data_IF_803552358888
#
_entry.id   IF_803552358888
#
_cell.length_a   1.000
_cell.length_b   1.000
_cell.length_c   1.000
_cell.angle_alpha   90.00
_cell.angle_beta   90.00
_cell.angle_gamma   90.00
#
_symmetry.space_group_name_H-M   'P 1'
#
loop_
_entity.id
_entity.type
_entity.pdbx_description
1 polymer ?
#
# COMPACT_ATOMS: atom_id res chain seq x y z
N UNK A 1 -18.76 -4.46 -26.51
CA UNK A 1 -18.72 -5.34 -25.90
C UNK A 1 -17.35 -4.72 -24.97
N UNK A 2 -17.29 -4.28 -23.93
CA UNK A 2 -15.81 -3.73 -23.10
C UNK A 2 -15.59 -4.89 -22.57
N UNK A 3 -14.06 -4.93 -22.95
CA UNK A 3 -13.03 -6.01 -22.62
C UNK A 3 -12.53 -5.68 -21.58
N UNK A 4 -12.82 -6.60 -20.32
CA UNK A 4 -12.05 -6.75 -19.09
C UNK A 4 -11.07 -7.35 -19.36
N UNK A 5 -10.05 -5.92 -19.84
CA UNK A 5 -8.02 -6.39 -19.50
C UNK A 5 -8.35 -6.56 -18.08
N UNK A 6 -7.96 -8.11 -17.85
CA UNK A 6 -7.39 -8.27 -16.24
C UNK A 6 -6.17 -7.02 -16.26
N UNK A 7 -6.36 -6.52 -14.62
CA UNK A 7 -5.97 -5.32 -14.24
C UNK A 7 -4.30 -6.35 -13.42
N UNK A 8 -3.15 -5.71 -13.62
CA UNK A 8 -2.18 -6.03 -13.07
C UNK A 8 -2.91 -6.26 -11.42
N UNK A 9 -1.86 -7.13 -10.90
CA UNK A 9 -1.86 -7.47 -9.57
C UNK A 9 -1.50 -6.06 -8.56
N UNK A 10 -0.51 -5.35 -9.47
CA UNK A 10 -0.02 -4.08 -9.22
C UNK A 10 -0.99 -2.88 -8.88
N UNK A 11 -2.07 -2.98 -9.76
CA UNK A 11 -3.18 -2.01 -10.29
C UNK A 11 -3.99 -2.33 -8.70
N UNK A 12 -4.65 -3.96 -8.65
CA UNK A 12 -5.18 -4.42 -7.63
C UNK A 12 -5.01 -3.81 -6.41
N UNK A 13 -3.74 -3.97 -6.26
CA UNK A 13 -2.97 -3.61 -4.82
C UNK A 13 -3.37 -2.13 -4.54
N UNK A 14 -3.20 -1.15 -5.38
CA UNK A 14 -3.07 0.16 -5.18
C UNK A 14 -4.81 0.90 -5.32
N UNK A 15 -5.30 0.23 -5.67
CA UNK A 15 -6.90 0.76 -5.50
C UNK A 15 -7.37 -0.22 -4.43
N UNK A 16 -7.10 -1.25 -3.90
CA UNK A 16 -6.97 -2.10 -2.70
C UNK A 16 -7.29 -0.90 -1.46
N UNK A 17 -5.58 -0.26 -1.70
CA UNK A 17 -4.89 0.54 -1.02
C UNK A 17 -5.69 1.95 -0.53
N UNK A 18 -5.96 2.58 -1.48
CA UNK A 18 -6.66 3.60 -1.56
C UNK A 18 -7.85 3.63 -0.71
N UNK A 19 -8.30 2.50 -0.45
CA UNK A 19 -9.66 2.65 0.49
C UNK A 19 -9.75 1.81 1.86
N UNK A 20 -8.50 0.66 2.13
CA UNK A 20 -8.54 0.10 3.37
C UNK A 20 -7.02 0.90 4.19
N UNK A 21 -6.35 1.12 3.04
CA UNK A 21 -4.38 1.80 3.58
C UNK A 21 -4.41 0.39 4.19
N UNK A 22 -4.03 -0.41 3.77
CA UNK A 22 -3.51 -1.56 4.41
C UNK A 22 -2.01 -1.93 4.07
N UNK A 23 -1.16 -1.81 5.28
CA UNK A 23 0.30 -1.89 4.99
C UNK A 23 1.18 -2.49 3.78
N UNK A 24 2.26 -2.82 3.75
CA UNK A 24 3.24 -2.90 2.78
C UNK A 24 2.85 -4.72 2.73
N UNK A 25 3.25 -4.92 3.95
CA UNK A 25 2.81 -6.97 4.28
C UNK A 25 2.04 -7.08 3.80
N UNK A 26 0.75 -6.54 4.11
CA UNK A 26 -0.60 -7.10 4.03
C UNK A 26 -0.69 -6.61 2.34
N UNK A 27 -0.30 -6.16 1.78
CA UNK A 27 -0.66 -6.08 -0.08
C UNK A 27 -0.03 -6.98 -0.46
N UNK A 28 1.69 -7.59 -0.38
CA UNK A 28 2.56 -8.29 -0.72
C UNK A 28 1.53 -9.76 -0.63
N UNK A 29 1.11 -10.05 0.71
CA UNK A 29 0.52 -11.36 0.45
C UNK A 29 -0.72 -11.25 0.33
N UNK A 30 -2.08 -10.28 -0.63
CA UNK A 30 -3.12 -10.49 -0.85
C UNK A 30 -3.08 -10.49 -2.14
N UNK A 31 -1.89 -9.67 -3.33
CA UNK A 31 -1.55 -9.18 -4.54
C UNK A 31 -0.66 -10.20 -4.95
N UNK A 32 0.58 -11.05 -4.16
CA UNK A 32 1.33 -11.65 -4.44
C UNK A 32 2.58 -10.96 -5.23
N UNK A 33 2.52 -9.24 -4.80
CA UNK A 33 3.36 -8.35 -5.66
C UNK A 33 4.45 -7.81 -5.09
N UNK A 34 5.87 -7.73 -5.63
CA UNK A 34 7.14 -7.65 -4.57
C UNK A 34 6.81 -6.87 -3.29
N UNK A 35 7.89 -6.83 -2.94
CA UNK A 35 7.91 -5.95 -1.24
C UNK A 35 8.50 -4.85 -1.55
N UNK A 36 9.13 -4.27 -2.87
CA UNK A 36 9.24 -3.08 -3.47
C UNK A 36 7.79 -2.04 -3.81
N UNK A 37 7.32 -2.71 -4.90
CA UNK A 37 6.05 -2.28 -5.34
C UNK A 37 4.95 -1.74 -4.11
N UNK A 38 4.68 -2.75 -3.14
CA UNK A 38 3.83 -2.96 -1.50
C UNK A 38 4.76 -1.40 -1.01
N UNK A 39 5.65 -1.25 -0.99
CA UNK A 39 6.52 -0.23 -0.55
C UNK A 39 5.84 0.91 -1.35
N UNK A 40 6.18 1.13 -2.73
CA UNK A 40 5.95 1.84 -3.47
C UNK A 40 4.36 2.48 -3.24
N UNK A 41 3.48 1.53 -3.12
CA UNK A 41 1.75 1.55 -3.11
C UNK A 41 1.92 2.60 -1.52
N UNK A 42 2.44 2.17 -0.59
CA UNK A 42 2.19 2.87 0.76
C UNK A 42 2.85 4.42 0.81
N UNK A 43 4.49 4.43 0.07
CA UNK A 43 4.79 5.71 0.49
C UNK A 43 4.29 6.88 -0.68
N UNK A 44 3.36 6.24 -1.97
CA UNK A 44 2.91 7.12 -2.51
C UNK A 44 1.67 7.51 -2.31
N UNK A 45 1.39 6.50 -0.99
CA UNK A 45 -0.38 7.36 -0.22
C UNK A 45 -0.08 8.20 0.51
N UNK A 46 -0.76 9.49 0.43
CA UNK A 46 -0.32 10.96 1.04
C UNK A 46 -0.91 10.58 2.47
N UNK A 47 -1.93 9.64 2.70
CA UNK A 47 -2.69 9.71 4.22
C UNK A 47 -1.22 8.27 5.11
N UNK A 48 -0.90 7.53 4.06
CA UNK A 48 -0.04 7.10 4.68
C UNK A 48 1.83 7.37 4.83
N UNK A 49 2.00 8.10 3.88
CA UNK A 49 3.89 8.35 3.84
C UNK A 49 4.12 9.23 4.46
N UNK A 50 3.40 9.98 5.34
CA UNK A 50 3.95 10.33 6.78
C UNK A 50 4.06 10.15 7.65
N UNK A 51 3.70 8.38 7.85
CA UNK A 51 4.03 7.05 8.74
C UNK A 51 5.87 7.06 8.37
N UNK A 52 6.61 7.78 8.40
CA UNK A 52 8.24 7.17 8.22
C UNK A 52 8.36 6.56 9.42
N UNK A 53 9.63 5.89 9.70
CA UNK A 53 10.30 4.66 10.88
C UNK A 53 9.81 5.98 11.81
N UNK A 54 9.34 5.54 12.55
CA UNK A 54 8.79 6.86 14.11
C UNK A 54 10.21 7.99 14.31
N UNK A 55 9.75 9.12 13.69
CA UNK A 55 10.68 9.80 14.72
C UNK A 55 10.01 9.71 15.99
N UNK A 56 10.54 8.83 17.19
CA UNK A 56 9.81 8.75 18.76
C UNK A 56 9.60 10.60 18.85
N UNK A 57 8.23 10.46 19.57
CA UNK A 57 7.90 11.41 19.99
C UNK A 57 7.33 10.36 21.44
N UNK A 58 8.39 10.09 22.32
CA UNK A 58 8.37 9.68 23.15
C UNK A 58 7.47 10.43 24.32
N UNK A 59 6.09 10.56 24.70
CA UNK A 59 5.08 10.88 25.04
C UNK A 59 4.96 9.75 26.41
N UNK A 60 5.85 9.68 27.45
CA UNK A 60 5.68 8.99 28.68
C UNK A 60 4.41 10.15 29.72
N UNK A 61 3.61 9.86 29.99
CA UNK A 61 3.19 10.53 31.30
C UNK A 61 3.98 10.45 32.41
#
# INVERSE_FOLDING_TARGET
>A
AAAVVPLSDFVKAREAHSVFHQNAKGLKKQFNITMEEAKGIVRACPECSHHGPGLGIGVNP
#
